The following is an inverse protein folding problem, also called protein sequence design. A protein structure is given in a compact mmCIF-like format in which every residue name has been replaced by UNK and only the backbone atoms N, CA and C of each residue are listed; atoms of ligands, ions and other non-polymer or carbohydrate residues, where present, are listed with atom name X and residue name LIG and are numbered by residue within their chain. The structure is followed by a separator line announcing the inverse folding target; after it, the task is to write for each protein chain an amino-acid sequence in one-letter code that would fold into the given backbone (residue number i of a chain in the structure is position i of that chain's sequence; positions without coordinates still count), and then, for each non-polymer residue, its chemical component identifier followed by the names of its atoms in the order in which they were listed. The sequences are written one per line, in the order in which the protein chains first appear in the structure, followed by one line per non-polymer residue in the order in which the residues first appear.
data_IF_422757062061
#
_entry.id   IF_422757062061
#
_cell.length_a   1.000
_cell.length_b   1.000
_cell.length_c   1.000
_cell.angle_alpha   90.00
_cell.angle_beta   90.00
_cell.angle_gamma   90.00
#
_symmetry.space_group_name_H-M   'P 1'
#
loop_
_entity.id
_entity.type
_entity.pdbx_description
1 polymer ?
#
# COMPACT_ATOMS: atom_id res chain seq x y z
N UNK A 1 9.66 28.26 -9.27
CA UNK A 1 9.88 26.97 -9.49
C UNK A 1 9.39 26.21 -10.30
N UNK A 2 10.09 26.02 -11.81
CA UNK A 2 9.37 25.16 -12.67
C UNK A 2 8.96 23.70 -11.86
N UNK A 3 7.74 23.18 -12.17
CA UNK A 3 7.41 21.83 -11.88
C UNK A 3 7.92 21.45 -13.08
N UNK A 4 8.83 20.34 -12.99
CA UNK A 4 8.99 19.89 -14.09
C UNK A 4 7.67 18.93 -15.41
N UNK A 5 7.81 19.44 -16.26
CA UNK A 5 6.39 18.56 -17.01
C UNK A 5 6.85 17.31 -16.90
N UNK A 6 5.86 16.66 -16.40
CA UNK A 6 5.61 14.63 -16.36
C UNK A 6 5.22 14.17 -17.93
N UNK A 7 6.55 13.25 -18.01
CA UNK A 7 6.24 12.51 -19.40
C UNK A 7 4.59 11.71 -19.03
N UNK A 8 4.19 11.07 -20.02
CA UNK A 8 2.59 10.33 -20.07
C UNK A 8 3.15 9.21 -19.07
N UNK A 9 4.12 8.81 -18.85
CA UNK A 9 4.40 7.25 -18.15
C UNK A 9 4.96 8.21 -16.89
N UNK A 10 5.26 9.46 -16.23
CA UNK A 10 5.37 9.47 -14.91
C UNK A 10 4.58 9.92 -14.37
N UNK A 11 3.41 10.47 -15.07
CA UNK A 11 2.02 10.84 -14.03
C UNK A 11 1.48 9.39 -13.69
N UNK A 12 1.23 8.50 -14.19
CA UNK A 12 0.81 7.14 -13.34
C UNK A 12 1.27 6.75 -12.10
N UNK A 13 2.96 6.95 -12.47
CA UNK A 13 3.87 6.77 -10.78
C UNK A 13 3.42 7.97 -9.82
N UNK A 14 3.55 9.11 -10.25
CA UNK A 14 3.98 9.88 -9.57
C UNK A 14 2.34 9.42 -8.11
N UNK A 15 0.63 9.45 -9.21
CA UNK A 15 -0.27 9.26 -9.22
C UNK A 15 0.14 7.72 -7.92
N UNK A 16 0.68 6.84 -8.54
CA UNK A 16 0.58 5.45 -7.59
C UNK A 16 1.54 5.87 -5.98
N UNK A 17 2.60 6.58 -6.28
CA UNK A 17 3.24 6.84 -5.42
C UNK A 17 2.94 7.82 -4.39
N UNK A 18 1.95 8.66 -4.66
CA UNK A 18 0.89 9.47 -3.54
C UNK A 18 0.21 8.29 -3.17
N UNK A 19 -0.91 7.98 -4.10
CA UNK A 19 -1.61 6.54 -3.36
C UNK A 19 -0.76 5.86 -2.04
N UNK A 20 0.33 5.20 -2.36
CA UNK A 20 1.09 4.10 -1.63
C UNK A 20 1.74 5.31 -0.12
N UNK A 21 1.99 6.74 -0.24
CA UNK A 21 2.22 7.49 0.94
C UNK A 21 1.12 7.62 1.39
N UNK A 22 -0.64 7.91 1.25
CA UNK A 22 -1.25 7.91 1.56
C UNK A 22 -2.30 6.86 2.48
N UNK A 23 -1.78 5.32 2.13
CA UNK A 23 -1.96 4.08 2.56
C UNK A 23 -1.36 3.62 3.62
N UNK A 24 0.04 4.26 3.67
CA UNK A 24 0.70 4.10 4.79
C UNK A 24 0.54 4.41 5.60
N UNK A 25 0.12 6.19 5.65
CA UNK A 25 -0.02 6.97 6.82
C UNK A 25 -1.11 6.62 7.08
N UNK A 26 -2.55 5.93 6.85
CA UNK A 26 -3.52 5.72 7.11
C UNK A 26 -3.13 4.55 8.24
N UNK A 27 -2.48 3.25 7.42
CA UNK A 27 -1.75 1.76 8.09
C UNK A 27 -1.04 2.12 9.56
N UNK A 28 -0.79 3.45 9.68
CA UNK A 28 0.19 3.87 10.56
C UNK A 28 -0.93 4.45 12.31
N UNK A 29 -2.39 4.84 11.44
CA UNK A 29 -3.38 5.68 12.60
C UNK A 29 -4.23 4.39 12.78
N UNK A 30 -4.18 3.29 12.07
CA UNK A 30 -5.19 2.26 12.35
C UNK A 30 -4.68 1.09 12.39
N UNK A 31 -5.24 0.00 12.38
CA UNK A 31 -4.80 -1.94 12.22
C UNK A 31 -4.45 -1.81 10.76
N UNK A 32 -2.88 -1.94 10.66
CA UNK A 32 -2.11 -2.18 8.80
C UNK A 32 -2.98 -3.58 9.03
N UNK A 33 -2.84 -4.81 9.30
CA UNK A 33 -3.32 -6.11 9.43
C UNK A 33 -4.39 -5.90 8.88
N UNK A 34 -6.12 -5.29 9.45
CA UNK A 34 -7.15 -5.29 8.79
C UNK A 34 -7.25 -4.43 7.76
N UNK A 35 -6.58 -3.34 7.35
CA UNK A 35 -6.13 -2.57 6.18
C UNK A 35 -5.92 -3.60 4.94
N UNK A 36 -4.74 -4.06 5.16
CA UNK A 36 -4.33 -4.75 4.35
C UNK A 36 -5.18 -5.91 3.95
N UNK A 37 -5.89 -6.65 4.70
CA UNK A 37 -7.27 -7.81 4.69
C UNK A 37 -8.28 -6.89 3.50
N UNK A 38 -8.91 -5.59 3.96
CA UNK A 38 -9.46 -5.34 3.28
C UNK A 38 -9.49 -4.57 2.28
N UNK A 39 -8.28 -4.22 1.76
CA UNK A 39 -7.62 -3.83 0.30
C UNK A 39 -7.56 -5.27 -0.49
N UNK A 40 -7.32 -6.30 -0.05
CA UNK A 40 -7.45 -7.63 -0.73
C UNK A 40 -8.42 -7.81 -1.12
N UNK A 41 -9.74 -7.83 -0.30
CA UNK A 41 -11.24 -7.86 -0.82
C UNK A 41 -11.56 -7.04 -1.48
N UNK A 42 -11.18 -6.17 -1.63
CA UNK A 42 -11.37 -4.68 -2.13
C UNK A 42 -11.08 -4.99 -4.14
N UNK A 43 -9.94 -5.74 -3.64
CA UNK A 43 -9.20 -6.16 -5.24
C UNK A 43 -9.99 -7.30 -5.57
N UNK A 44 -10.33 -8.26 -5.17
CA UNK A 44 -10.53 -8.90 -5.09
C UNK A 44 -12.84 -8.95 -5.66
N UNK A 45 -13.30 -7.96 -5.65
CA UNK A 45 -14.40 -7.36 -5.58
C UNK A 45 -14.22 -6.69 -6.95
N UNK A 46 -13.21 -6.02 -6.91
CA UNK A 46 -12.45 -4.77 -8.05
C UNK A 46 -12.40 -6.13 -9.56
N UNK A 47 -11.67 -7.07 -9.22
CA UNK A 47 -11.40 -8.16 -10.19
C UNK A 47 -12.56 -8.54 -10.83
N UNK A 48 -13.56 -8.94 -9.80
CA UNK A 48 -14.72 -9.71 -10.36
C UNK A 48 -15.64 -8.82 -11.15
N UNK A 49 -15.56 -7.70 -10.90
CA UNK A 49 -16.27 -6.25 -11.80
C UNK A 49 -15.60 -5.96 -12.94
N UNK A 50 -14.72 -6.96 -13.72
CA UNK A 50 -14.08 -6.63 -14.63
C UNK A 50 -12.92 -5.48 -14.38
N UNK A 51 -12.63 -4.78 -13.75
CA UNK A 51 -11.54 -3.65 -13.65
C UNK A 51 -10.16 -3.76 -13.22
N UNK A 52 -9.56 -5.05 -14.21
CA UNK A 52 -8.46 -5.33 -13.81
C UNK A 52 -7.35 -4.84 -13.71
N UNK A 53 -6.92 -3.35 -14.20
CA UNK A 53 -5.95 -2.33 -14.15
C UNK A 53 -6.21 -2.13 -12.18
N UNK A 54 -7.37 -1.31 -11.98
CA UNK A 54 -8.25 -0.97 -10.50
C UNK A 54 -7.24 -1.99 -9.75
N UNK A 55 -8.04 -3.16 -9.75
CA UNK A 55 -7.55 -4.60 -8.50
C UNK A 55 -5.68 -4.52 -8.64
N UNK A 56 -5.40 -4.55 -10.03
CA UNK A 56 -3.77 -4.50 -9.96
C UNK A 56 -3.26 -3.14 -8.93
N UNK A 57 -3.54 -1.87 -9.29
CA UNK A 57 -3.77 -0.54 -8.24
C UNK A 57 -3.55 -1.25 -6.70
N UNK A 58 -4.99 -1.65 -6.80
CA UNK A 58 -5.05 -1.90 -5.37
C UNK A 58 -4.76 -3.34 -4.45
N UNK A 59 -4.16 -4.07 -5.41
CA UNK A 59 -3.43 -5.28 -5.05
C UNK A 59 -1.82 -4.41 -4.53
N UNK A 60 -1.33 -3.77 -5.47
CA UNK A 60 0.12 -2.49 -5.19
C UNK A 60 0.00 -1.98 -4.01
N UNK A 61 -0.92 -1.51 -3.17
CA UNK A 61 -1.63 -0.47 -2.34
C UNK A 61 -1.75 -1.45 -1.05
N UNK A 62 -1.92 -2.80 -1.14
CA UNK A 62 -1.79 -3.84 -0.18
C UNK A 62 -0.85 -3.89 0.46
N UNK A 63 0.12 -4.56 -1.00
CA UNK A 63 1.70 -4.62 -1.00
C UNK A 63 2.32 -3.77 -0.18
N UNK A 64 2.22 -2.58 -0.72
CA UNK A 64 2.87 -1.17 0.37
C UNK A 64 2.34 -1.49 1.61
N UNK A 65 1.19 -1.75 2.36
CA UNK A 65 0.97 -1.94 3.54
C UNK A 65 1.18 -2.75 4.10
N UNK A 66 1.35 -4.30 3.78
CA UNK A 66 2.55 -5.57 3.87
C UNK A 66 4.02 -5.09 4.00
N UNK A 67 4.36 -4.87 3.45
CA UNK A 67 6.35 -4.03 2.86
C UNK A 67 6.64 -3.40 3.70
N UNK A 68 5.66 -2.27 4.39
CA UNK A 68 6.08 -1.00 4.84
C UNK A 68 5.94 -1.35 6.68
N UNK A 69 4.50 -1.93 6.85
CA UNK A 69 3.57 -1.75 8.26
C UNK A 69 4.08 -3.22 8.61
N UNK A 70 3.45 -4.11 8.02
CA UNK A 70 3.40 -5.75 8.69
C UNK A 70 4.44 -6.35 8.90
N UNK A 71 5.72 -6.36 7.57
CA UNK A 71 6.72 -6.50 7.84
C UNK A 71 7.45 -6.01 9.10
N UNK A 72 7.64 -4.58 9.38
CA UNK A 72 8.43 -3.69 9.71
C UNK A 72 8.08 -3.66 11.05
N UNK A 73 6.71 -4.11 11.67
CA UNK A 73 6.43 -3.96 12.64
C UNK A 73 6.57 -5.93 13.00
N UNK A 74 6.48 -6.70 12.73
CA UNK A 74 6.96 -7.69 12.90
C UNK A 74 8.28 -7.67 13.47
N UNK A 75 9.40 -7.31 12.51
CA UNK A 75 10.74 -6.97 13.08
C UNK A 75 10.80 -6.18 14.17
N UNK A 76 10.17 -4.80 14.82
CA UNK A 76 10.25 -4.58 15.72
C UNK A 76 10.10 -5.52 17.13
N UNK A 77 8.58 -5.94 16.48
CA UNK A 77 8.26 -6.87 17.30
C UNK A 77 9.69 -8.13 18.13
N UNK A 78 10.23 -8.58 16.74
CA UNK A 78 11.18 -9.73 17.12
C UNK A 78 12.54 -9.01 17.75
N UNK A 79 12.84 -7.85 17.48
CA UNK A 79 13.76 -6.96 18.25
C UNK A 79 13.71 -6.68 19.44
N UNK A 80 12.32 -6.71 19.81
CA UNK A 80 11.88 -6.22 21.67
C UNK A 80 11.76 -7.99 22.37
N UNK A 81 11.69 -8.93 22.03
CA UNK A 81 11.82 -10.07 22.58
C UNK A 81 13.69 -10.09 23.33
N UNK A 82 13.89 -9.90 24.63
CA UNK A 82 14.97 -9.99 24.84
C UNK A 82 15.53 -11.53 25.07
N UNK A 83 16.16 -11.99 24.38
CA UNK A 83 17.07 -13.44 24.47
C UNK A 83 16.75 -13.64 26.03
N UNK A 84 16.01 -14.60 26.64
CA UNK A 84 16.44 -15.08 27.99
C UNK A 84 16.89 -15.97 27.95
#
# INVERSE_FOLDING_TARGET
MTIPAFTDTQIPDAYTDALKAIVTALGWQIDPVRLHADLQAIANVTRRGGHGASAGLIDELAHTVEARLLTTKASIERTAIPFR
#
